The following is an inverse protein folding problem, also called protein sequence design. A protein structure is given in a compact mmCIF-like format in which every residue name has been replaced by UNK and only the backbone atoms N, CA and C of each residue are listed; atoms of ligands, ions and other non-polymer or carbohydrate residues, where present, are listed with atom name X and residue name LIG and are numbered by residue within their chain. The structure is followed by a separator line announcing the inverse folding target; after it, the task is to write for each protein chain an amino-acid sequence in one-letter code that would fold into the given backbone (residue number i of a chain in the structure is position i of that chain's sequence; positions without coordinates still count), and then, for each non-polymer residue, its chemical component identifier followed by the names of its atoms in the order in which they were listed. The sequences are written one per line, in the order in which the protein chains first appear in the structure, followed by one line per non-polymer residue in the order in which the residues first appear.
data_IF_939792591459
#
_entry.id   IF_939792591459
#
_cell.length_a   1.000
_cell.length_b   1.000
_cell.length_c   1.000
_cell.angle_alpha   90.00
_cell.angle_beta   90.00
_cell.angle_gamma   90.00
#
_symmetry.space_group_name_H-M   'P 1'
#
loop_
_entity.id
_entity.type
_entity.pdbx_description
1 polymer ?
#
# COMPACT_ATOMS: atom_id res chain seq x y z
N UNK A 1 28.33 32.19 -38.29
CA UNK A 1 28.56 31.24 -37.41
C UNK A 1 28.10 30.84 -36.47
N UNK A 2 26.36 30.98 -36.41
CA UNK A 2 25.82 32.05 -35.50
C UNK A 2 24.03 30.76 -35.43
N UNK A 3 23.96 29.59 -36.69
CA UNK A 3 22.99 28.84 -36.52
C UNK A 3 23.06 27.68 -35.49
N UNK A 4 24.66 27.00 -35.50
CA UNK A 4 24.61 25.99 -34.40
C UNK A 4 24.49 26.39 -32.96
N UNK A 5 24.70 27.71 -32.57
CA UNK A 5 24.80 28.17 -31.00
C UNK A 5 23.33 28.56 -30.48
N UNK A 6 22.30 28.57 -31.49
CA UNK A 6 20.83 28.74 -31.58
C UNK A 6 19.95 27.66 -31.27
N UNK A 7 20.87 26.61 -32.14
CA UNK A 7 20.22 24.86 -32.35
C UNK A 7 20.55 24.39 -30.44
N UNK A 8 22.06 24.84 -30.31
CA UNK A 8 22.23 23.81 -29.32
C UNK A 8 21.71 24.43 -27.68
N UNK A 9 21.00 26.16 -28.11
CA UNK A 9 20.22 26.85 -26.68
C UNK A 9 19.51 26.13 -26.93
N UNK A 10 18.50 25.79 -28.50
CA UNK A 10 16.89 25.22 -27.94
C UNK A 10 17.21 23.64 -27.43
N UNK A 11 17.96 23.04 -28.21
CA UNK A 11 18.13 21.44 -27.62
C UNK A 11 18.64 21.73 -25.91
N UNK A 12 19.23 22.32 -25.63
CA UNK A 12 19.54 23.04 -23.80
C UNK A 12 17.97 22.95 -23.42
N UNK A 13 17.32 23.92 -24.02
CA UNK A 13 16.21 24.30 -23.13
C UNK A 13 15.02 22.85 -23.37
N UNK A 14 14.93 22.27 -24.43
CA UNK A 14 13.97 21.29 -24.79
C UNK A 14 14.77 19.72 -23.52
N UNK A 15 15.59 19.81 -23.08
CA UNK A 15 16.59 18.95 -22.11
C UNK A 15 15.96 19.36 -20.75
N UNK A 16 16.22 20.14 -20.34
CA UNK A 16 15.57 21.21 -19.46
C UNK A 16 14.20 20.85 -19.03
N UNK A 17 13.55 21.34 -19.87
CA UNK A 17 12.12 21.11 -19.67
C UNK A 17 11.48 19.17 -19.62
N UNK A 18 12.31 18.81 -20.55
CA UNK A 18 11.85 17.04 -20.32
C UNK A 18 12.59 16.43 -18.72
N UNK A 19 13.69 17.27 -18.39
CA UNK A 19 13.77 16.46 -17.24
C UNK A 19 12.95 17.04 -16.21
N UNK A 20 12.64 18.68 -16.40
CA UNK A 20 12.00 18.95 -15.10
C UNK A 20 10.78 18.29 -15.19
N UNK A 21 9.86 17.90 -16.13
CA UNK A 21 8.62 17.10 -16.37
C UNK A 21 9.10 15.52 -15.87
N UNK A 22 9.90 14.97 -16.25
CA UNK A 22 10.44 13.52 -16.26
C UNK A 22 10.70 13.68 -14.08
N UNK A 23 10.74 14.56 -13.49
CA UNK A 23 11.50 15.06 -12.36
C UNK A 23 10.11 14.57 -11.55
N UNK A 24 8.57 15.70 -12.40
CA UNK A 24 7.79 15.82 -11.82
C UNK A 24 6.69 14.48 -12.20
N UNK A 25 7.00 13.86 -12.60
CA UNK A 25 6.09 12.34 -13.28
C UNK A 25 6.31 11.47 -11.90
N UNK A 26 8.06 11.43 -12.06
CA UNK A 26 8.90 10.77 -10.90
C UNK A 26 8.34 10.72 -9.59
N UNK A 27 8.06 11.85 -9.20
CA UNK A 27 7.18 12.13 -7.58
C UNK A 27 5.87 11.87 -7.32
N UNK A 28 5.67 12.03 -8.66
CA UNK A 28 4.11 11.76 -8.51
C UNK A 28 3.87 10.14 -8.63
N UNK A 29 4.47 9.42 -9.68
CA UNK A 29 4.54 8.07 -9.02
C UNK A 29 4.65 7.72 -7.69
N UNK A 30 5.44 8.27 -7.28
CA UNK A 30 6.44 7.83 -5.68
C UNK A 30 5.46 7.80 -4.84
N UNK A 31 4.29 9.12 -4.79
CA UNK A 31 3.88 9.45 -3.93
C UNK A 31 2.06 8.32 -3.78
N UNK A 32 1.91 8.23 -5.41
CA UNK A 32 0.73 7.05 -5.68
C UNK A 32 1.03 6.05 -5.37
N UNK A 33 2.30 5.34 -5.32
CA UNK A 33 3.12 4.05 -4.82
C UNK A 33 2.88 3.88 -3.24
N UNK A 34 2.92 4.99 -2.63
CA UNK A 34 3.20 5.32 -0.75
C UNK A 34 1.43 5.05 -0.09
N UNK A 35 1.25 5.91 -1.06
CA UNK A 35 0.00 5.69 -0.89
C UNK A 35 -1.20 4.39 -1.09
N UNK A 36 -0.63 3.54 -2.16
CA UNK A 36 -1.15 2.25 -2.33
C UNK A 36 -0.70 1.34 -1.31
N UNK A 37 0.54 1.88 -0.76
CA UNK A 37 1.10 0.53 -0.02
C UNK A 37 0.65 1.48 1.24
N UNK A 38 0.33 2.40 1.69
CA UNK A 38 -0.52 2.62 3.16
C UNK A 38 -1.91 2.26 3.01
N UNK A 39 -2.92 2.55 2.21
CA UNK A 39 -4.07 1.36 1.54
C UNK A 39 -3.79 -0.27 2.11
N UNK A 40 -2.98 -0.47 1.42
CA UNK A 40 -2.87 -1.70 1.56
C UNK A 40 -2.53 -2.29 3.23
N UNK A 41 -1.68 -1.26 4.21
CA UNK A 41 -1.26 -1.86 5.42
C UNK A 41 -2.48 -1.66 6.09
N UNK A 42 -3.10 -0.27 6.07
CA UNK A 42 -4.60 -0.09 6.92
C UNK A 42 -5.25 -1.44 6.61
N UNK A 43 -5.39 -2.09 5.13
CA UNK A 43 -6.64 -3.48 4.82
C UNK A 43 -5.87 -4.69 5.92
N UNK A 44 -4.27 -4.65 6.23
CA UNK A 44 -3.82 -5.43 6.69
C UNK A 44 -4.08 -5.45 8.25
N UNK A 45 -4.53 -4.55 8.86
CA UNK A 45 -4.92 -4.17 10.47
C UNK A 45 -6.30 -4.39 10.42
N UNK A 46 -7.45 -3.97 9.41
CA UNK A 46 -8.66 -4.30 9.37
C UNK A 46 -8.72 -6.11 9.38
N UNK A 47 -8.00 -6.39 8.49
CA UNK A 47 -7.98 -8.06 8.36
C UNK A 47 -8.08 -8.72 9.32
N UNK A 48 -6.71 -8.53 10.04
CA UNK A 48 -6.30 -8.57 11.80
C UNK A 48 -7.43 -8.46 12.23
N UNK A 49 -7.54 -7.37 12.44
CA UNK A 49 -8.47 -7.35 13.61
C UNK A 49 -10.33 -8.01 13.14
N UNK A 50 -10.65 -8.56 12.16
CA UNK A 50 -11.75 -9.09 11.63
C UNK A 50 -11.19 -10.54 12.18
N UNK A 51 -10.62 -10.74 11.79
CA UNK A 51 -10.15 -12.70 12.10
C UNK A 51 -10.06 -12.76 13.83
N UNK A 52 -9.47 -11.83 14.46
CA UNK A 52 -9.35 -12.03 15.70
C UNK A 52 -10.56 -11.98 16.17
N UNK A 53 -11.95 -11.28 15.56
CA UNK A 53 -13.35 -10.91 16.29
C UNK A 53 -13.78 -12.23 15.85
N UNK A 54 -13.89 -12.59 14.42
CA UNK A 54 -14.63 -14.02 13.95
C UNK A 54 -14.38 -14.94 15.05
N UNK A 55 -12.95 -15.21 15.54
CA UNK A 55 -12.32 -16.18 16.19
C UNK A 55 -12.87 -16.34 18.06
N UNK A 56 -13.33 -14.94 18.14
CA UNK A 56 -13.66 -14.55 19.68
C UNK A 56 -15.37 -15.10 19.56
N UNK A 57 -15.87 -15.02 18.08
CA UNK A 57 -17.32 -15.53 18.21
C UNK A 57 -17.56 -16.98 18.49
N UNK A 58 -16.29 -17.58 18.24
CA UNK A 58 -16.25 -19.51 18.12
C UNK A 58 -16.63 -19.32 19.85
N UNK A 59 -17.34 -20.62 20.00
CA UNK A 59 -17.50 -21.00 21.61
C UNK A 59 -16.03 -21.54 21.75
N UNK A 60 -15.84 -21.10 22.56
CA UNK A 60 -14.19 -21.91 23.01
C UNK A 60 -14.24 -23.08 23.09
N UNK A 61 -13.42 -24.03 22.88
CA UNK A 61 -13.21 -25.16 23.24
C UNK A 61 -13.14 -25.84 24.89
N UNK A 62 -14.37 -25.68 25.30
CA UNK A 62 -14.69 -26.07 26.79
C UNK A 62 -13.64 -26.94 27.43
N UNK A 63 -13.57 -27.74 26.61
CA UNK A 63 -12.67 -29.19 27.30
C UNK A 63 -11.19 -29.04 26.94
N UNK A 64 -10.59 -28.13 26.26
CA UNK A 64 -9.12 -27.71 26.46
C UNK A 64 -8.99 -26.24 26.59
N UNK A 65 -8.01 -25.49 27.59
CA UNK A 65 -7.37 -24.64 28.20
C UNK A 65 -6.68 -24.27 26.92
N UNK A 66 -6.55 -23.20 25.96
CA UNK A 66 -6.06 -22.89 25.46
C UNK A 66 -4.57 -22.16 25.89
N UNK A 67 -3.39 -22.82 25.73
CA UNK A 67 -2.05 -22.15 26.45
C UNK A 67 -1.82 -20.90 25.72
N UNK A 68 -1.59 -20.38 26.58
CA UNK A 68 -0.77 -19.09 26.13
C UNK A 68 0.14 -18.98 25.01
N UNK A 69 1.00 -20.06 24.61
CA UNK A 69 1.59 -20.01 23.48
C UNK A 69 1.04 -20.44 22.20
N UNK A 70 0.18 -21.11 22.49
CA UNK A 70 -0.99 -21.08 21.47
C UNK A 70 -1.57 -19.65 21.05
N UNK A 71 -1.75 -19.18 21.93
CA UNK A 71 -2.13 -17.63 21.70
C UNK A 71 -1.72 -17.03 20.91
N UNK A 72 -0.09 -16.82 21.45
CA UNK A 72 0.71 -16.29 20.62
C UNK A 72 1.27 -16.53 19.19
N UNK A 73 1.10 -17.66 19.12
CA UNK A 73 1.26 -18.53 17.19
C UNK A 73 0.00 -17.95 16.23
N UNK A 74 -0.95 -18.17 17.36
CA UNK A 74 -2.71 -17.85 16.66
C UNK A 74 -1.86 -16.05 16.07
N UNK A 75 -1.69 -15.40 16.99
CA UNK A 75 -1.66 -14.00 17.43
C UNK A 75 -0.64 -13.97 15.72
N UNK A 76 0.59 -14.53 15.86
CA UNK A 76 1.70 -14.03 14.70
C UNK A 76 0.78 -14.80 13.41
N UNK A 77 0.18 -16.19 13.25
CA UNK A 77 -0.03 -16.68 12.14
C UNK A 77 -1.06 -15.65 11.54
N UNK A 78 -2.40 -14.81 12.70
CA UNK A 78 -3.69 -14.15 11.59
C UNK A 78 -2.67 -12.55 11.17
N UNK A 79 -1.29 -12.99 11.82
CA UNK A 79 -0.88 -11.40 11.53
C UNK A 79 -0.60 -11.73 10.34
N UNK A 80 0.65 -12.30 10.01
CA UNK A 80 1.07 -13.05 8.73
C UNK A 80 -0.08 -13.10 7.76
N UNK A 81 -1.18 -13.77 7.60
CA UNK A 81 -2.19 -13.86 7.32
C UNK A 81 -2.84 -12.60 6.57
N UNK A 82 -3.08 -12.14 7.54
CA UNK A 82 -3.95 -10.43 7.47
C UNK A 82 -3.12 -9.84 5.97
N UNK A 83 -1.68 -9.58 6.48
CA UNK A 83 -0.17 -9.08 5.56
C UNK A 83 -0.66 -9.51 4.31
N UNK A 84 -0.69 -11.09 4.00
CA UNK A 84 -0.30 -11.89 3.02
C UNK A 84 -2.06 -11.62 2.08
N UNK A 85 -3.13 -11.11 2.86
CA UNK A 85 -4.29 -11.08 2.44
C UNK A 85 -4.12 -9.68 1.49
N UNK A 86 -3.72 -8.77 2.41
CA UNK A 86 -3.86 -7.78 1.95
C UNK A 86 -3.01 -6.53 0.52
N UNK A 87 -1.77 -7.65 0.07
CA UNK A 87 -1.39 -7.75 -0.88
C UNK A 87 -1.95 -8.59 -1.93
N UNK A 88 -2.79 -9.62 -2.10
CA UNK A 88 -3.67 -10.26 -2.84
C UNK A 88 -4.62 -8.89 -3.61
N UNK A 89 -5.23 -9.66 -4.68
CA UNK A 89 -6.54 -8.91 -5.43
C UNK A 89 -7.35 -9.31 -4.76
N UNK A 90 -7.59 -10.75 -3.82
CA UNK A 90 -8.32 -11.69 -3.34
C UNK A 90 -8.96 -10.54 -2.02
N UNK A 91 -8.49 -9.43 -1.42
CA UNK A 91 -8.77 -9.04 -0.60
C UNK A 91 -10.34 -8.49 -0.25
N UNK A 92 -11.01 -7.74 0.70
CA UNK A 92 -12.28 -6.96 1.20
C UNK A 92 -12.23 -5.84 -0.08
N UNK A 93 -11.07 -5.41 -0.52
CA UNK A 93 -11.29 -4.03 -1.58
C UNK A 93 -11.49 -2.75 -0.53
N UNK A 94 -11.09 -3.02 0.76
CA UNK A 94 -11.08 -1.68 1.37
C UNK A 94 -9.77 -0.64 1.13
N UNK A 95 -8.66 -1.49 0.94
CA UNK A 95 -7.12 -0.78 0.41
C UNK A 95 -7.75 0.36 -0.93
N UNK A 96 -8.54 -0.29 -1.81
CA UNK A 96 -9.03 0.49 -2.93
C UNK A 96 -10.64 1.20 -2.78
N UNK A 97 -10.78 1.41 -2.03
CA UNK A 97 -12.12 2.28 -1.57
C UNK A 97 -11.01 3.21 -1.06
N UNK A 98 -10.27 3.09 0.14
CA UNK A 98 -9.58 4.13 0.66
C UNK A 98 -8.82 4.62 -0.16
N UNK A 99 -7.48 4.10 -1.09
CA UNK A 99 -6.88 4.65 -2.30
C UNK A 99 -8.20 5.39 -3.49
N UNK A 100 -9.13 4.77 -3.65
CA UNK A 100 -9.72 6.08 -4.82
C UNK A 100 -10.28 7.62 -4.02
N UNK A 101 -10.68 7.24 -2.44
CA UNK A 101 -11.14 8.17 -1.68
C UNK A 101 -9.99 9.45 -1.63
N UNK A 102 -8.73 9.05 -1.18
CA UNK A 102 -7.42 10.08 -1.20
C UNK A 102 -6.96 10.50 -2.11
N UNK A 103 -6.97 9.15 -3.35
CA UNK A 103 -6.37 10.18 -4.73
C UNK A 103 -7.01 11.08 -4.96
N UNK A 104 -8.60 11.45 -5.00
CA UNK A 104 -9.26 12.49 -5.26
C UNK A 104 -8.76 13.72 -3.91
N UNK A 105 -8.18 13.38 -3.29
CA UNK A 105 -7.20 14.78 -1.83
C UNK A 105 -6.23 14.87 -2.15
N UNK A 106 -5.27 14.67 -2.89
CA UNK A 106 -4.14 14.02 -2.56
C UNK A 106 -3.60 15.27 -4.38
#
# INVERSE_FOLDING_TARGET
MDIDIVNQNLAKANLTKVKKQTSGIAGDKLKEKELKEACAGFEAIFLNSMIKSMRKSLPGNALFDESNGMNIYKSMYDQSLADELSKTNTSIGVKDFLYRQLKGSI
#
